data_IF_375889209469
#
_entry.id   IF_375889209469
#
_cell.length_a   1.000
_cell.length_b   1.000
_cell.length_c   1.000
_cell.angle_alpha   90.00
_cell.angle_beta   90.00
_cell.angle_gamma   90.00
#
_symmetry.space_group_name_H-M   'P 1'
#
loop_
_entity.id
_entity.type
_entity.pdbx_description
1 polymer ?
#
# COMPACT_ATOMS: atom_id res chain seq x y z
N UNK A 1 11.59 -13.75 21.82
CA UNK A 1 12.12 -12.15 22.18
C UNK A 1 12.70 -11.62 21.71
N UNK A 2 11.95 -10.20 20.38
CA UNK A 2 11.75 -9.40 20.96
C UNK A 2 10.43 -8.82 19.94
N UNK A 3 9.33 -9.06 20.66
CA UNK A 3 8.23 -7.71 19.92
C UNK A 3 8.29 -6.21 20.25
N UNK A 4 9.06 -6.17 19.26
CA UNK A 4 9.18 -4.49 19.49
C UNK A 4 8.30 -3.81 18.16
N UNK A 5 7.52 -3.51 19.49
CA UNK A 5 5.76 -3.00 19.25
C UNK A 5 5.97 -1.75 18.31
N UNK A 6 6.90 -1.41 17.13
CA UNK A 6 6.85 0.36 17.12
C UNK A 6 5.58 0.91 17.38
N UNK A 7 5.76 1.83 18.36
CA UNK A 7 5.17 2.69 19.05
C UNK A 7 4.37 3.47 18.47
N UNK A 8 2.99 3.21 17.90
CA UNK A 8 2.43 3.76 17.55
C UNK A 8 0.94 3.59 18.07
N UNK A 9 0.98 4.72 19.24
CA UNK A 9 -0.45 4.43 19.64
C UNK A 9 -2.12 5.51 18.80
N UNK A 10 -1.78 4.99 17.65
CA UNK A 10 -3.17 5.47 16.70
C UNK A 10 -3.61 4.57 16.44
N UNK A 11 -4.81 4.56 15.63
CA UNK A 11 -5.63 3.13 15.36
C UNK A 11 -5.28 2.71 13.95
N UNK A 12 -5.95 1.98 13.13
CA UNK A 12 -5.58 1.18 11.86
C UNK A 12 -5.05 2.00 10.93
N UNK A 13 -3.25 1.31 10.58
CA UNK A 13 -2.99 1.74 9.30
C UNK A 13 -3.73 0.98 8.28
N UNK A 14 -4.11 1.03 7.55
CA UNK A 14 -4.22 0.64 6.22
C UNK A 14 -3.41 0.68 4.91
N UNK A 15 -2.92 -0.58 3.83
CA UNK A 15 -2.18 -0.42 2.84
C UNK A 15 -2.81 -0.84 1.75
N UNK A 16 -3.58 -0.18 0.93
CA UNK A 16 -3.86 -0.58 -0.27
C UNK A 16 -2.97 -0.91 -1.43
N UNK A 17 -2.31 -1.65 -2.33
CA UNK A 17 -1.78 -1.54 -3.00
C UNK A 17 -2.23 -2.40 -4.44
N UNK A 18 -1.35 -1.97 -5.52
CA UNK A 18 -1.68 -2.52 -6.42
C UNK A 18 -0.85 -4.34 -6.64
N UNK A 19 -2.16 -4.72 -6.76
CA UNK A 19 -1.95 -6.11 -7.19
C UNK A 19 -2.12 -6.36 -8.75
N UNK A 20 -1.97 -6.10 -10.05
CA UNK A 20 -2.11 -5.95 -11.00
C UNK A 20 -1.18 -7.19 -11.53
N UNK A 21 -1.77 -7.87 -12.76
CA UNK A 21 -0.28 -8.38 -13.59
C UNK A 21 0.92 -7.87 -14.21
N UNK A 22 1.29 -6.59 -13.63
CA UNK A 22 2.44 -5.90 -14.34
C UNK A 22 3.54 -6.73 -12.85
N UNK A 23 5.03 -6.85 -13.23
CA UNK A 23 5.54 -6.81 -12.70
C UNK A 23 6.13 -6.05 -11.42
N UNK A 24 5.77 -4.33 -11.74
CA UNK A 24 5.38 -3.21 -10.81
C UNK A 24 4.40 -4.02 -9.96
N UNK A 25 3.38 -4.55 -10.32
CA UNK A 25 2.14 -4.82 -9.21
C UNK A 25 2.30 -5.87 -8.39
N UNK A 26 3.22 -7.06 -9.07
CA UNK A 26 3.84 -7.93 -7.91
C UNK A 26 4.84 -7.53 -7.06
N UNK A 27 5.80 -6.62 -7.07
CA UNK A 27 7.10 -5.50 -6.49
C UNK A 27 5.77 -5.21 -5.01
N UNK A 28 4.51 -4.04 -5.41
CA UNK A 28 3.82 -3.38 -4.85
C UNK A 28 2.69 -4.35 -3.59
N UNK A 29 2.73 -5.64 -4.06
CA UNK A 29 1.51 -6.75 -3.70
C UNK A 29 2.65 -6.67 -2.83
N UNK A 30 4.09 -7.94 -2.90
CA UNK A 30 4.60 -8.26 -2.12
C UNK A 30 5.39 -7.18 -0.95
N UNK A 31 6.11 -6.04 -1.02
CA UNK A 31 5.91 -4.73 -0.36
C UNK A 31 4.58 -4.83 0.35
N UNK A 32 3.69 -4.42 0.33
CA UNK A 32 2.74 -4.74 1.24
C UNK A 32 2.30 -5.85 1.91
N UNK A 33 2.63 -6.98 1.76
CA UNK A 33 2.22 -8.06 2.01
C UNK A 33 3.17 -8.03 3.45
N UNK A 34 4.78 -7.61 3.13
CA UNK A 34 5.84 -7.75 4.32
C UNK A 34 5.69 -6.59 5.01
N UNK A 35 5.05 -5.18 4.75
CA UNK A 35 4.68 -4.47 6.17
C UNK A 35 3.98 -4.74 6.68
N UNK A 36 2.63 -5.84 6.43
CA UNK A 36 1.74 -6.37 6.95
C UNK A 36 2.20 -7.77 7.75
N UNK A 37 3.03 -8.47 7.47
CA UNK A 37 4.10 -9.06 8.77
C UNK A 37 5.05 -8.55 9.28
N UNK A 38 5.74 -7.46 9.23
CA UNK A 38 6.42 -6.76 9.98
C UNK A 38 5.49 -5.65 10.98
N UNK A 39 4.30 -5.70 11.18
CA UNK A 39 3.52 -5.28 12.03
C UNK A 39 3.42 -3.47 11.52
N UNK A 40 3.77 -3.14 10.80
CA UNK A 40 3.71 -1.68 10.28
C UNK A 40 2.53 -1.00 10.23
N UNK A 41 1.69 -2.17 9.72
CA UNK A 41 0.45 -1.91 8.72
C UNK A 41 -0.44 -3.01 8.23
N UNK A 42 -1.62 -2.83 8.01
CA UNK A 42 -2.71 -3.59 7.52
C UNK A 42 -2.59 -3.77 5.81
N UNK A 43 -2.25 -4.67 5.22
CA UNK A 43 -2.91 -4.58 3.80
C UNK A 43 -4.04 -4.95 3.84
N UNK A 44 -4.74 -3.93 3.19
CA UNK A 44 -6.30 -4.05 2.47
C UNK A 44 -6.83 -3.91 1.19
N UNK A 45 -8.15 -4.46 1.24
CA UNK A 45 -8.29 -4.94 -0.32
C UNK A 45 -8.92 -3.58 -1.05
N UNK A 46 -7.78 -3.47 -2.08
CA UNK A 46 -8.12 -2.57 -3.31
C UNK A 46 -9.26 -2.87 -3.91
N UNK A 47 -9.24 -4.29 -4.38
CA UNK A 47 -10.41 -4.87 -5.13
C UNK A 47 -11.89 -4.35 -4.71
N UNK A 48 -12.10 -4.19 -2.89
CA UNK A 48 -12.86 -3.70 -2.36
C UNK A 48 -13.83 -2.91 -2.23
N UNK A 49 -12.52 -1.79 -2.34
CA UNK A 49 -12.45 -0.38 -2.83
C UNK A 49 -13.20 -0.35 -3.80
N UNK A 50 -12.82 -0.81 -5.08
CA UNK A 50 -13.37 -0.54 -6.44
C UNK A 50 -14.82 -1.11 -6.77
N UNK A 51 -14.89 -2.21 -6.37
CA UNK A 51 -15.78 -2.86 -5.76
C UNK A 51 -17.93 -2.47 -5.04
N UNK A 52 -17.14 -1.56 -4.52
CA UNK A 52 -18.01 -0.25 -3.64
C UNK A 52 -18.18 -1.24 -2.37
N UNK A 53 -17.38 -2.35 -2.01
CA UNK A 53 -17.78 -3.57 -0.93
C UNK A 53 -17.66 -2.34 0.39
N UNK A 54 -19.71 -2.21 0.86
CA UNK A 54 -20.06 -1.32 2.17
C UNK A 54 -19.01 -1.64 3.37
N UNK A 55 -18.52 -3.04 4.17
CA UNK A 55 -18.16 -2.79 4.78
C UNK A 55 -16.48 -2.80 4.92
N UNK A 56 -15.47 -2.81 3.82
CA UNK A 56 -14.94 -2.55 3.09
C UNK A 56 -14.51 -0.73 3.19
N UNK A 57 -15.59 0.15 2.59
CA UNK A 57 -15.59 1.62 2.57
C UNK A 57 -15.60 1.73 4.02
N UNK A 58 -16.29 1.61 4.93
CA UNK A 58 -16.42 1.67 6.42
C UNK A 58 -15.27 1.42 7.31
N UNK A 59 -14.35 0.27 7.25
CA UNK A 59 -13.46 -0.24 7.50
C UNK A 59 -12.46 0.98 7.17
N UNK A 60 -12.44 1.63 6.59
CA UNK A 60 -11.33 2.35 5.73
C UNK A 60 -11.49 3.40 6.03
N UNK A 61 -13.04 4.18 5.64
CA UNK A 61 -13.00 5.34 6.29
C UNK A 61 -12.73 5.56 8.12
N UNK A 62 -12.85 4.42 8.98
CA UNK A 62 -12.47 4.26 10.63
C UNK A 62 -10.82 4.21 10.92
N UNK A 63 -10.20 4.47 9.45
CA UNK A 63 -8.41 3.93 9.24
C UNK A 63 -7.62 5.54 9.87
N UNK A 64 -6.70 5.30 10.69
CA UNK A 64 -5.95 6.50 11.29
C UNK A 64 -5.05 6.88 10.03
N UNK A 65 -4.53 6.30 9.12
CA UNK A 65 -3.54 7.14 8.04
C UNK A 65 -3.98 5.36 6.97
N UNK A 66 -3.78 6.42 5.66
CA UNK A 66 -4.26 5.31 4.17
C UNK A 66 -3.00 5.62 3.65
N UNK A 67 -1.94 4.24 3.29
CA UNK A 67 -1.10 4.24 2.04
C UNK A 67 -1.71 4.13 1.00
N UNK A 68 -1.95 4.16 0.19
CA UNK A 68 -1.89 4.24 -1.60
C UNK A 68 -0.68 3.28 -2.69
N UNK A 69 -0.23 2.34 -2.90
CA UNK A 69 0.80 1.56 -3.39
C UNK A 69 0.52 1.36 -5.13
N UNK A 70 0.89 2.25 -5.61
CA UNK A 70 0.33 1.94 -7.21
C UNK A 70 1.99 1.69 -7.87
N UNK A 71 1.79 0.52 -8.64
CA UNK A 71 3.01 -0.18 -9.81
C UNK A 71 3.34 0.71 -10.88
N UNK A 72 2.50 1.54 -11.27
CA UNK A 72 2.92 1.94 -12.60
C UNK A 72 1.74 3.77 -12.76
N UNK A 73 1.94 3.83 -14.22
CA UNK A 73 1.35 5.76 -13.76
C UNK A 73 -0.08 5.82 -13.74
N UNK A 74 -0.65 4.68 -14.03
CA UNK A 74 -2.08 4.66 -14.12
C UNK A 74 -2.64 4.81 -12.82
N UNK A 75 -2.17 4.56 -11.89
CA UNK A 75 -2.71 4.97 -10.18
C UNK A 75 -4.02 4.07 -9.97
N UNK A 76 -4.13 3.22 -10.26
CA UNK A 76 -5.56 2.26 -10.37
C UNK A 76 -5.53 2.66 -8.92
N UNK A 77 -5.09 2.40 -7.59
CA UNK A 77 -5.53 2.29 -5.88
C UNK A 77 -5.80 3.65 -5.70
N UNK A 78 -5.10 4.80 -6.14
CA UNK A 78 -5.37 5.63 -5.83
C UNK A 78 -6.37 6.11 -6.29
N UNK A 79 -6.67 6.53 -7.85
CA UNK A 79 -7.77 6.15 -8.58
C UNK A 79 -8.96 5.50 -7.94
N UNK A 80 -8.93 4.02 -7.46
CA UNK A 80 -10.42 3.56 -7.07
C UNK A 80 -10.45 4.37 -5.93
N UNK A 81 -9.43 4.79 -4.49
CA UNK A 81 -9.90 5.42 -3.21
C UNK A 81 -10.05 6.67 -3.82
N UNK A 82 -9.95 7.64 -4.63
CA UNK A 82 -10.73 8.73 -4.68
C UNK A 82 -11.90 8.60 -5.34
N UNK A 83 -12.06 8.06 -6.18
CA UNK A 83 -13.85 7.46 -6.77
C UNK A 83 -14.35 6.77 -5.61
N UNK A 84 -14.17 6.36 -4.35
CA UNK A 84 -14.69 6.28 -3.39
C UNK A 84 -14.88 7.02 -2.05
N UNK A 85 -14.47 8.02 -2.34
CA UNK A 85 -14.84 9.32 -1.82
C UNK A 85 -13.36 9.85 -0.67
N UNK A 86 -12.67 8.99 -0.33
CA UNK A 86 -11.34 9.39 0.20
C UNK A 86 -10.38 10.29 -0.54
N UNK A 87 -10.05 11.12 0.09
CA UNK A 87 -9.28 12.55 -0.29
C UNK A 87 -8.02 12.51 1.03
N UNK A 88 -8.09 12.06 1.80
CA UNK A 88 -6.61 11.91 2.83
C UNK A 88 -6.18 10.63 2.87
N UNK A 89 -5.20 9.99 2.00
CA UNK A 89 -4.18 9.15 2.00
C UNK A 89 -2.94 9.74 1.33
N UNK A 90 -1.81 8.62 2.20
CA UNK A 90 -0.44 8.67 1.20
C UNK A 90 -0.41 8.20 -0.20
N UNK A 91 0.62 8.71 -0.88
CA UNK A 91 0.32 7.90 -2.21
C UNK A 91 1.99 7.85 -2.64
N UNK A 92 2.32 6.58 -2.71
CA UNK A 92 3.65 5.85 -3.30
C UNK A 92 3.65 5.40 -4.88
N UNK A 93 4.15 6.03 -5.73
CA UNK A 93 4.43 5.45 -6.66
C UNK A 93 5.97 4.81 -7.30
N UNK A 94 5.77 3.59 -7.81
CA UNK A 94 7.29 2.97 -7.96
C UNK A 94 7.89 3.44 -8.77
N UNK A 95 7.60 4.65 -9.75
CA UNK A 95 8.19 5.01 -11.03
C UNK A 95 8.94 6.30 -10.22
N UNK A 96 8.74 6.69 -9.00
CA UNK A 96 9.81 7.84 -8.39
C UNK A 96 10.37 7.04 -7.79
N UNK A 97 10.72 5.57 -7.32
CA UNK A 97 11.84 5.04 -6.80
C UNK A 97 12.60 4.29 -8.17
N UNK A 98 12.70 4.40 -9.19
CA UNK A 98 13.27 4.13 -10.89
C UNK A 98 12.71 3.06 -11.34
N UNK A 99 11.28 1.87 -10.55
CA UNK A 99 10.86 0.92 -10.35
C UNK A 99 9.80 1.32 -11.77
N UNK A 100 9.98 0.91 -13.08
CA UNK A 100 9.20 1.10 -14.70
C UNK A 100 8.61 -0.23 -14.71
N UNK A 101 7.38 -0.26 -15.17
CA UNK A 101 6.12 -0.99 -15.58
C UNK A 101 7.39 -2.13 -16.56
N UNK A 102 7.12 -3.50 -16.80
CA UNK A 102 7.72 -4.65 -17.68
C UNK A 102 9.58 -4.35 -18.11
N UNK A 103 9.94 -3.78 -16.87
CA UNK A 103 11.51 -3.65 -16.11
C UNK A 103 11.98 -3.73 -15.49
N UNK A 104 11.42 -3.80 -14.24
CA UNK A 104 11.63 -4.23 -13.05
C UNK A 104 11.04 -5.45 -11.95
N UNK A 105 12.08 -6.44 -12.48
CA UNK A 105 11.65 -7.67 -11.64
C UNK A 105 11.33 -7.58 -10.41
N UNK A 106 10.35 -8.53 -10.02
CA UNK A 106 9.95 -8.48 -8.16
C UNK A 106 10.91 -9.31 -7.67
N UNK A 107 12.60 -9.02 -7.85
CA UNK A 107 13.64 -9.22 -6.70
C UNK A 107 13.50 -8.99 -5.52
N UNK A 108 14.00 -9.52 -4.23
CA UNK A 108 14.00 -9.20 -3.09
C UNK A 108 14.47 -7.78 -2.61
N UNK A 109 15.31 -7.29 -3.52
CA UNK A 109 15.68 -6.28 -3.14
C UNK A 109 14.46 -4.92 -3.69
N UNK A 110 14.34 -5.18 -4.79
CA UNK A 110 12.80 -4.32 -5.60
C UNK A 110 11.98 -4.31 -4.03
N UNK A 111 11.37 -5.25 -3.57
CA UNK A 111 10.30 -5.47 -2.99
C UNK A 111 10.95 -4.88 -1.78
N UNK A 112 12.09 -4.92 -1.06
CA UNK A 112 12.69 -4.48 0.37
C UNK A 112 12.86 -3.02 0.17
N UNK A 113 13.04 -2.38 -1.25
CA UNK A 113 13.43 -0.98 -1.16
C UNK A 113 12.35 -0.34 -1.37
N UNK A 114 10.60 -0.97 -1.60
CA UNK A 114 9.17 -0.56 -2.09
C UNK A 114 8.62 -0.68 -0.30
N UNK A 115 9.00 -1.62 0.26
CA UNK A 115 8.60 -1.97 2.04
C UNK A 115 9.49 -0.85 2.66
N UNK A 116 10.88 -0.42 2.63
CA UNK A 116 11.10 0.85 3.18
C UNK A 116 10.74 2.03 2.54
N UNK A 117 10.26 2.23 1.95
CA UNK A 117 9.73 3.29 1.64
C UNK A 117 8.63 3.70 2.25
N UNK A 118 7.91 2.88 2.45
CA UNK A 118 6.27 2.85 2.28
C UNK A 118 6.31 3.06 3.82
N UNK A 119 6.98 2.05 4.33
CA UNK A 119 7.18 2.39 5.99
C UNK A 119 7.49 3.74 6.53
N UNK A 120 8.73 4.76 5.58
CA UNK A 120 8.20 5.97 5.96
C UNK A 120 7.70 6.90 6.02
N UNK A 121 6.67 6.41 4.99
CA UNK A 121 5.26 7.14 4.24
C UNK A 121 4.51 7.13 5.90
N UNK A 122 4.02 5.50 5.94
CA UNK A 122 2.98 5.48 6.40
C UNK A 122 3.73 5.95 8.20
N UNK A 123 4.27 5.68 8.40
CA UNK A 123 4.89 6.58 9.86
C UNK A 123 5.13 7.90 10.14
N UNK A 124 5.62 8.37 9.32
CA UNK A 124 5.25 9.72 9.54
C UNK A 124 3.99 10.51 9.69
#
# INVERSE_FOLDING_TARGET
MSNQACGCSGGAKLIFACSGAADVGEIADKAARKLTRDGVGRMFCTAGIGGRISGILKTSEAADSILAIDGCPLNCVKSSLEQAGFTTFKHLQLADLGLEKGKSPASEESVNKVAARAKEMICS
#
